data_IF_563024485100
#
_entry.id   IF_563024485100
#
_cell.length_a   1.000
_cell.length_b   1.000
_cell.length_c   1.000
_cell.angle_alpha   90.00
_cell.angle_beta   90.00
_cell.angle_gamma   90.00
#
_symmetry.space_group_name_H-M   'P 1'
#
loop_
_entity.id
_entity.type
_entity.pdbx_description
1 polymer ?
#
# COMPACT_ATOMS: atom_id res chain seq x y z
N UNK A 1 1.94 15.73 10.68
CA UNK A 1 1.78 16.07 9.26
C UNK A 1 1.35 17.17 8.24
N UNK A 2 0.22 17.35 9.14
CA UNK A 2 -0.94 18.31 8.83
C UNK A 2 -0.18 19.32 9.17
N UNK A 3 0.25 20.13 10.46
CA UNK A 3 1.06 20.74 10.73
C UNK A 3 2.59 21.16 10.61
N UNK A 4 2.84 20.31 10.17
CA UNK A 4 4.54 20.31 9.32
C UNK A 4 4.66 20.59 7.96
N UNK A 5 3.46 20.20 6.96
CA UNK A 5 3.54 19.96 5.68
C UNK A 5 2.26 20.84 4.95
N UNK A 6 1.61 21.28 6.11
CA UNK A 6 -0.15 21.91 5.55
C UNK A 6 -1.06 20.90 4.79
N UNK A 7 -0.57 19.73 5.04
CA UNK A 7 -1.59 18.66 4.41
C UNK A 7 -3.22 18.59 4.87
N UNK A 8 -3.88 18.49 3.97
CA UNK A 8 -5.51 18.26 4.57
C UNK A 8 -5.87 16.96 4.79
N UNK A 9 -6.68 16.51 6.12
CA UNK A 9 -7.33 15.45 6.51
C UNK A 9 -8.32 14.68 5.43
N UNK A 10 -8.56 13.96 5.14
CA UNK A 10 -9.41 12.92 4.82
C UNK A 10 -10.22 12.75 5.67
N UNK A 11 -11.73 12.35 5.85
CA UNK A 11 -12.45 11.80 6.86
C UNK A 11 -13.47 11.23 5.97
N UNK A 12 -13.67 10.18 6.81
CA UNK A 12 -15.06 9.40 6.79
C UNK A 12 -15.97 8.63 8.15
N UNK A 13 -16.84 9.63 7.91
CA UNK A 13 -18.01 8.85 9.27
C UNK A 13 -17.11 10.20 9.80
N UNK A 14 -16.50 11.42 9.48
CA UNK A 14 -15.59 11.97 11.12
C UNK A 14 -14.70 12.05 11.63
N UNK A 15 -13.92 10.33 11.12
CA UNK A 15 -12.43 9.84 11.41
C UNK A 15 -12.08 10.35 10.45
N UNK A 16 -10.74 10.95 10.49
CA UNK A 16 -9.05 11.00 10.41
C UNK A 16 -8.86 10.06 9.56
N UNK A 17 -8.75 9.34 8.20
CA UNK A 17 -8.40 8.00 7.18
C UNK A 17 -7.24 8.03 6.30
N UNK A 18 -6.71 9.55 6.91
CA UNK A 18 -6.08 9.80 5.69
C UNK A 18 -5.24 11.12 5.62
N UNK A 19 -4.53 11.56 4.88
CA UNK A 19 -4.04 13.42 4.43
C UNK A 19 -3.93 12.55 3.09
N UNK A 20 -3.87 14.23 2.90
CA UNK A 20 -3.96 15.04 1.19
C UNK A 20 -3.02 15.99 0.89
N UNK A 21 -2.00 16.18 -0.06
CA UNK A 21 -1.38 16.84 0.05
C UNK A 21 -2.38 17.65 -0.92
N UNK A 22 -1.22 19.50 -1.39
CA UNK A 22 -1.58 19.93 -2.72
C UNK A 22 -1.51 19.49 -3.57
N UNK A 23 -1.93 20.13 -4.61
CA UNK A 23 -2.37 20.04 -6.03
C UNK A 23 -0.50 19.54 -6.08
N UNK A 24 -0.31 18.42 -7.29
CA UNK A 24 1.32 17.84 -7.28
C UNK A 24 1.62 17.20 -6.09
N UNK A 25 1.37 17.12 -4.85
CA UNK A 25 1.62 16.01 -3.71
C UNK A 25 0.85 14.93 -3.45
N UNK A 26 1.69 14.34 -3.15
CA UNK A 26 1.52 12.62 -2.77
C UNK A 26 -0.25 12.79 -1.51
N UNK A 27 -0.31 11.69 -1.50
CA UNK A 27 -1.48 11.67 -0.52
C UNK A 27 -0.95 10.36 0.77
N UNK A 28 -1.54 10.16 1.68
CA UNK A 28 -1.45 9.43 2.60
C UNK A 28 -2.77 8.96 3.34
N UNK A 29 -2.57 7.36 3.58
CA UNK A 29 -4.11 6.84 3.93
C UNK A 29 -3.39 5.71 4.87
N UNK A 30 -4.44 5.06 5.35
CA UNK A 30 -4.72 3.74 5.83
C UNK A 30 -5.45 2.71 5.52
N UNK A 31 -4.86 1.59 5.44
CA UNK A 31 -5.74 0.17 4.95
C UNK A 31 -6.29 -0.48 5.83
N UNK A 32 -7.06 -1.41 5.81
CA UNK A 32 -7.93 -2.16 6.91
C UNK A 32 -7.43 -2.43 8.60
N UNK A 33 -6.11 -2.79 8.03
CA UNK A 33 -5.43 -3.35 9.15
C UNK A 33 -4.55 -2.14 9.87
N UNK A 34 -4.86 -0.76 9.38
CA UNK A 34 -3.93 0.10 10.14
C UNK A 34 -2.19 0.04 9.18
N UNK A 35 -1.97 -0.49 8.19
CA UNK A 35 -1.26 -0.25 7.52
C UNK A 35 -1.10 1.28 6.96
N UNK A 36 0.26 1.55 6.82
CA UNK A 36 0.59 3.34 6.79
C UNK A 36 0.73 3.46 5.21
N UNK A 37 0.11 3.72 4.45
CA UNK A 37 0.44 3.98 2.50
C UNK A 37 0.64 4.95 2.26
N UNK A 38 2.03 5.54 1.32
CA UNK A 38 2.14 6.81 0.93
C UNK A 38 1.55 6.16 -0.59
N UNK A 39 0.68 7.21 -1.22
CA UNK A 39 0.29 7.14 -2.74
C UNK A 39 1.29 8.19 -3.10
N UNK A 40 2.18 8.17 -3.71
CA UNK A 40 3.48 9.48 -4.24
C UNK A 40 3.09 10.09 -5.53
N UNK A 41 3.07 10.86 -5.57
CA UNK A 41 3.10 12.07 -6.63
C UNK A 41 3.71 11.26 -8.43
N UNK A 42 3.07 12.31 -9.03
CA UNK A 42 3.33 11.88 -10.79
C UNK A 42 5.07 12.03 -10.62
N UNK A 43 6.17 11.61 -11.02
CA UNK A 43 7.31 11.42 -10.86
C UNK A 43 8.19 11.41 -12.57
N UNK A 44 9.07 11.57 -12.75
CA UNK A 44 9.22 11.51 -13.91
C UNK A 44 10.22 10.55 -14.33
N UNK A 45 11.13 10.67 -12.75
CA UNK A 45 12.15 9.50 -12.95
C UNK A 45 12.69 9.08 -12.04
N UNK A 46 13.28 7.27 -11.85
CA UNK A 46 13.32 6.93 -10.42
C UNK A 46 13.94 7.38 -9.75
N UNK A 47 14.95 8.17 -9.82
CA UNK A 47 15.51 9.36 -8.89
C UNK A 47 14.58 10.21 -7.89
N UNK A 48 13.58 10.89 -8.58
CA UNK A 48 12.74 11.93 -8.07
C UNK A 48 11.85 11.05 -6.53
N UNK A 49 11.69 9.79 -7.62
CA UNK A 49 10.78 8.72 -6.74
C UNK A 49 11.45 8.12 -5.18
N UNK A 50 12.77 7.88 -5.38
CA UNK A 50 14.05 8.09 -4.44
C UNK A 50 14.00 8.89 -3.81
N UNK A 51 14.17 10.13 -4.12
CA UNK A 51 14.06 11.48 -3.13
C UNK A 51 12.75 11.28 -2.06
N UNK A 52 11.41 11.33 -3.00
CA UNK A 52 10.07 11.84 -2.55
C UNK A 52 10.12 10.19 -1.34
N UNK A 53 10.16 8.76 -1.59
CA UNK A 53 10.66 8.06 -0.78
C UNK A 53 11.24 8.13 0.71
N UNK A 54 12.70 8.79 0.48
CA UNK A 54 13.41 9.29 1.46
C UNK A 54 12.82 10.32 2.57
N UNK A 55 12.50 11.52 1.71
CA UNK A 55 12.07 12.52 2.42
C UNK A 55 10.62 12.17 3.32
N UNK A 56 9.99 11.10 2.54
CA UNK A 56 8.80 10.76 3.29
C UNK A 56 9.04 9.58 4.94
N UNK A 57 9.94 9.03 4.99
CA UNK A 57 10.47 8.07 5.66
C UNK A 57 11.13 9.18 6.83
N UNK A 58 12.10 9.94 6.67
CA UNK A 58 12.69 11.24 7.28
C UNK A 58 11.43 11.84 8.06
N UNK A 59 10.04 12.18 7.27
CA UNK A 59 9.12 13.08 8.61
C UNK A 59 8.53 12.19 9.15
N UNK A 60 8.46 10.51 8.70
CA UNK A 60 7.18 9.77 9.30
C UNK A 60 8.11 9.82 10.59
N UNK A 61 9.63 9.44 10.77
CA UNK A 61 10.85 9.15 11.75
C UNK A 61 10.22 10.46 12.50
N UNK A 62 10.53 11.40 12.21
CA UNK A 62 10.71 12.47 12.90
C UNK A 62 9.47 12.87 13.68
N UNK A 63 8.31 12.31 13.51
CA UNK A 63 6.83 12.54 13.88
C UNK A 63 6.58 11.35 14.50
N UNK A 64 6.85 10.19 14.67
CA UNK A 64 6.73 8.78 14.78
C UNK A 64 7.63 8.48 16.35
N UNK A 65 8.91 9.20 15.95
CA UNK A 65 10.07 8.70 16.81
C UNK A 65 9.54 9.35 18.41
N UNK A 66 9.06 10.45 18.57
CA UNK A 66 8.93 10.86 20.22
C UNK A 66 7.35 10.36 20.61
N UNK A 67 6.66 9.45 19.70
CA UNK A 67 5.48 8.85 19.75
C UNK A 67 5.75 7.02 20.18
N UNK A 68 7.19 6.65 20.40
CA UNK A 68 7.40 5.64 20.45
C UNK A 68 6.83 4.56 19.40
N UNK A 69 6.18 5.50 18.18
CA UNK A 69 6.29 4.18 17.30
C UNK A 69 7.06 4.05 15.89
N UNK A 70 7.11 2.81 15.68
CA UNK A 70 8.26 2.64 14.81
C UNK A 70 7.20 1.64 13.47
N UNK A 71 7.79 1.50 11.89
CA UNK A 71 7.63 1.47 11.00
C UNK A 71 8.09 -0.21 10.30
N UNK A 72 7.67 -1.27 9.78
CA UNK A 72 8.51 -2.44 9.27
C UNK A 72 8.03 -2.80 8.32
N UNK A 73 8.91 -2.77 7.24
CA UNK A 73 8.74 -2.46 6.08
C UNK A 73 8.95 -3.79 5.56
N UNK A 74 7.77 -4.73 5.93
CA UNK A 74 7.32 -5.98 5.36
C UNK A 74 6.20 -6.60 4.20
N UNK A 75 6.23 -7.53 3.65
CA UNK A 75 4.99 -8.56 2.50
C UNK A 75 3.58 -8.71 4.02
N UNK A 76 4.11 -9.01 5.28
CA UNK A 76 3.02 -9.54 6.35
C UNK A 76 3.30 -9.09 7.43
N UNK A 77 2.30 -8.98 8.41
CA UNK A 77 2.34 -9.15 9.81
C UNK A 77 3.10 -9.97 10.44
N UNK A 78 4.58 -9.70 11.19
CA UNK A 78 5.15 -10.99 11.52
C UNK A 78 4.51 -12.00 12.49
N UNK A 79 3.91 -11.32 13.43
CA UNK A 79 3.76 -11.52 14.97
C UNK A 79 2.69 -11.36 14.97
N UNK A 80 1.07 -10.86 14.99
CA UNK A 80 -0.26 -10.60 15.32
C UNK A 80 -0.85 -11.44 14.64
N UNK A 81 -1.80 -11.78 15.43
CA UNK A 81 -2.76 -12.55 14.65
C UNK A 81 -4.24 -11.58 14.34
N UNK A 82 -4.87 -12.38 13.62
CA UNK A 82 -5.97 -11.72 13.10
C UNK A 82 -6.62 -10.70 13.87
N UNK A 83 -7.51 -11.64 14.74
CA UNK A 83 -8.30 -10.98 15.85
C UNK A 83 -6.94 -9.19 16.71
N UNK A 84 -5.93 -9.47 16.65
CA UNK A 84 -5.20 -8.88 17.25
C UNK A 84 -4.64 -7.47 16.65
N UNK A 85 -5.35 -7.51 15.05
CA UNK A 85 -4.41 -6.69 14.23
C UNK A 85 -5.95 -5.47 14.27
N UNK A 86 -5.87 -4.34 14.56
CA UNK A 86 -6.53 -3.14 14.51
C UNK A 86 -7.46 -3.18 12.96
N UNK A 87 -8.64 -2.75 13.26
CA UNK A 87 -9.46 -2.55 12.19
C UNK A 87 -10.12 -0.79 11.93
N UNK A 88 -9.41 -0.27 10.93
CA UNK A 88 -9.62 1.06 10.42
C UNK A 88 -11.04 1.87 10.39
N UNK A 89 -11.37 2.64 10.75
CA UNK A 89 -12.61 2.90 10.94
C UNK A 89 -13.36 3.90 9.50
N UNK A 90 -12.85 2.69 8.26
CA UNK A 90 -13.42 3.42 6.82
C UNK A 90 -14.50 2.72 6.43
N UNK A 91 -15.84 3.05 6.42
CA UNK A 91 -16.72 2.47 6.25
C UNK A 91 -17.31 1.39 5.07
N UNK A 92 -16.06 1.84 4.03
CA UNK A 92 -16.09 0.17 3.15
C UNK A 92 -15.44 -0.41 3.62
N UNK A 93 -14.45 -0.69 4.76
CA UNK A 93 -13.61 -1.97 4.98
C UNK A 93 -14.70 -2.42 5.90
N UNK A 94 -15.46 -2.19 6.17
CA UNK A 94 -16.92 -3.50 6.91
C UNK A 94 -17.48 -4.22 6.22
N UNK A 95 -17.82 -3.33 4.78
CA UNK A 95 -18.66 -3.94 3.95
C UNK A 95 -17.50 -5.40 3.55
N UNK A 96 -16.16 -4.74 3.13
CA UNK A 96 -15.22 -5.91 2.77
C UNK A 96 -15.05 -6.91 3.21
N UNK A 97 -15.01 -6.69 4.89
CA UNK A 97 -14.84 -7.63 5.82
C UNK A 97 -15.58 -8.41 5.77
N UNK A 98 -17.11 -8.40 6.16
CA UNK A 98 -18.26 -9.30 5.30
C UNK A 98 -18.68 -10.02 4.54
N UNK A 99 -17.88 -9.66 3.62
CA UNK A 99 -17.71 -10.11 2.08
C UNK A 99 -17.09 -10.57 2.00
N UNK A 100 -15.32 -10.79 2.83
CA UNK A 100 -13.96 -11.82 2.13
C UNK A 100 -14.50 -13.51 2.65
N UNK A 101 -15.58 -13.29 3.73
CA UNK A 101 -15.06 -15.32 4.09
C UNK A 101 -16.02 -15.75 3.12
N UNK A 102 -17.03 -15.04 2.37
CA UNK A 102 -17.81 -15.60 1.63
C UNK A 102 -17.26 -16.29 0.35
N UNK A 103 -15.87 -15.69 0.04
CA UNK A 103 -15.23 -15.63 -1.30
C UNK A 103 -14.30 -16.41 -1.23
N UNK A 104 -13.71 -16.63 0.14
CA UNK A 104 -12.46 -17.07 -0.08
C UNK A 104 -11.97 -17.13 1.37
N UNK A 105 -10.39 -18.23 2.01
CA UNK A 105 -10.29 -18.17 2.95
C UNK A 105 -8.64 -17.31 3.72
N UNK A 106 -8.26 -16.58 2.71
CA UNK A 106 -7.40 -15.58 3.13
C UNK A 106 -7.41 -14.15 2.72
N UNK A 107 -8.46 -13.88 2.46
CA UNK A 107 -9.54 -12.40 1.79
C UNK A 107 -8.97 -11.60 3.10
N UNK A 108 -9.60 -12.17 4.43
CA UNK A 108 -9.09 -10.99 5.84
C UNK A 108 -7.63 -11.16 5.80
N UNK A 109 -6.94 -11.99 6.00
CA UNK A 109 -5.36 -11.56 6.09
C UNK A 109 -4.89 -10.79 5.02
N UNK A 110 -4.93 -10.99 3.69
CA UNK A 110 -4.37 -10.12 2.48
C UNK A 110 -5.01 -8.68 3.19
N UNK A 111 -6.70 -8.34 3.42
CA UNK A 111 -7.14 -6.92 3.73
C UNK A 111 -5.65 -6.24 5.27
N UNK A 112 -5.94 -7.41 6.18
CA UNK A 112 -5.69 -6.65 7.71
C UNK A 112 -3.96 -7.09 7.64
N UNK A 113 -3.41 -8.13 7.40
CA UNK A 113 -2.08 -8.32 7.14
C UNK A 113 -0.81 -8.40 6.50
N UNK A 114 -1.20 -7.83 5.48
CA UNK A 114 -0.22 -7.68 4.32
C UNK A 114 -0.39 -6.38 3.58
N UNK A 115 1.18 -5.87 3.66
CA UNK A 115 1.07 -4.50 2.81
C UNK A 115 1.99 -4.83 1.34
N UNK A 116 2.38 -4.02 0.45
CA UNK A 116 2.78 -4.02 -0.81
C UNK A 116 3.96 -2.45 -1.29
N UNK A 117 4.94 -3.01 -2.14
CA UNK A 117 5.06 -1.66 -3.02
C UNK A 117 4.76 -1.69 -4.38
N UNK A 118 3.86 -0.94 -4.71
CA UNK A 118 3.38 -0.89 -5.93
C UNK A 118 4.05 0.74 -6.92
N UNK A 119 3.61 0.04 -8.38
CA UNK A 119 4.28 0.85 -9.56
C UNK A 119 3.24 1.49 -10.36
N UNK A 120 2.99 2.30 -10.77
CA UNK A 120 2.06 2.88 -11.57
C UNK A 120 2.50 3.84 -12.72
N UNK A 121 2.38 2.76 -13.77
CA UNK A 121 2.47 3.84 -15.36
C UNK A 121 1.52 4.01 -15.94
N UNK A 122 1.93 5.07 -16.94
CA UNK A 122 1.22 5.39 -17.79
C UNK A 122 1.40 4.66 -19.19
N UNK A 123 0.42 4.57 -20.17
CA UNK A 123 0.27 4.20 -21.65
C UNK A 123 -0.09 5.41 -22.77
N UNK A 124 0.31 5.25 -23.49
CA UNK A 124 0.08 6.66 -25.22
C UNK A 124 -0.57 5.69 -26.10
N UNK A 125 -1.35 4.42 -25.84
CA UNK A 125 -2.18 3.75 -26.70
C UNK A 125 -2.68 2.65 -25.88
N UNK A 126 -3.96 2.05 -26.70
CA UNK A 126 -4.34 0.98 -25.88
C UNK A 126 -3.91 -0.07 -26.36
N UNK A 127 -2.58 -0.12 -27.70
CA UNK A 127 -1.66 -1.20 -28.05
C UNK A 127 -0.30 -0.81 -27.38
N UNK A 128 0.07 -0.07 -26.40
CA UNK A 128 0.75 0.21 -25.14
C UNK A 128 0.49 -0.34 -24.26
N UNK A 129 -0.60 0.32 -23.79
CA UNK A 129 -1.30 -0.57 -22.57
C UNK A 129 -1.18 -1.71 -22.83
N UNK A 130 -1.95 -2.78 -23.36
CA UNK A 130 -1.88 -4.29 -24.00
C UNK A 130 -0.35 -4.89 -23.69
N UNK A 131 0.57 -4.42 -24.50
CA UNK A 131 1.92 -5.01 -24.69
C UNK A 131 2.23 -4.94 -22.70
N UNK A 132 2.61 -3.49 -21.97
CA UNK A 132 2.38 -3.56 -21.00
C UNK A 132 2.13 -4.30 -19.74
N UNK A 133 0.59 -4.51 -20.12
CA UNK A 133 -0.10 -5.51 -19.53
C UNK A 133 0.77 -6.79 -19.32
N UNK A 134 0.84 -7.91 -20.07
CA UNK A 134 0.99 -8.43 -21.05
C UNK A 134 2.43 -9.22 -20.67
N UNK A 135 3.54 -8.01 -20.79
CA UNK A 135 4.97 -8.17 -20.14
C UNK A 135 5.28 -8.23 -19.06
N UNK A 136 4.33 -7.54 -17.89
CA UNK A 136 4.09 -7.16 -16.74
C UNK A 136 3.97 -8.89 -15.97
N UNK A 137 2.35 -8.97 -16.65
CA UNK A 137 1.76 -10.25 -16.12
C UNK A 137 3.02 -11.36 -16.14
N UNK A 138 3.50 -11.11 -17.04
CA UNK A 138 4.64 -12.26 -17.13
C UNK A 138 5.55 -12.48 -16.21
N UNK A 139 6.24 -10.95 -16.02
CA UNK A 139 7.34 -10.57 -14.92
C UNK A 139 6.91 -11.12 -13.74
N UNK A 140 5.73 -10.57 -13.23
CA UNK A 140 5.13 -11.13 -11.87
C UNK A 140 5.74 -12.00 -11.17
N UNK A 141 5.68 -13.20 -11.37
CA UNK A 141 6.69 -14.02 -10.80
C UNK A 141 8.10 -13.57 -9.67
N UNK A 142 8.89 -13.62 -11.16
CA UNK A 142 10.30 -13.01 -11.23
C UNK A 142 10.32 -12.00 -9.83
N UNK A 143 9.54 -10.79 -10.02
CA UNK A 143 9.35 -9.67 -9.25
C UNK A 143 9.02 -9.94 -8.28
N UNK A 144 7.85 -10.91 -7.88
CA UNK A 144 7.66 -11.50 -6.11
C UNK A 144 8.72 -11.99 -5.97
N UNK A 145 9.92 -12.58 -6.30
CA UNK A 145 10.89 -13.80 -6.22
C UNK A 145 11.45 -12.74 -5.45
N UNK A 146 12.05 -11.58 -6.02
CA UNK A 146 13.04 -10.49 -5.62
C UNK A 146 12.93 -10.16 -5.23
N UNK A 147 11.72 -9.69 -4.33
CA UNK A 147 10.78 -8.81 -3.44
C UNK A 147 9.99 -9.69 -2.44
N UNK A 148 10.57 -11.27 -2.26
CA UNK A 148 9.96 -11.93 -0.85
C UNK A 148 10.36 -11.21 0.45
N UNK A 149 9.41 -11.02 0.86
CA UNK A 149 9.40 -10.48 2.46
C UNK A 149 8.59 -10.64 3.48
N UNK A 150 8.04 -11.91 3.21
CA UNK A 150 6.61 -12.22 4.15
C UNK A 150 7.04 -13.72 4.99
N UNK A 151 8.33 -13.98 5.78
CA UNK A 151 8.66 -15.47 6.08
C UNK A 151 7.70 -16.01 7.37
N UNK A 152 7.54 -15.27 7.87
CA UNK A 152 6.76 -15.44 9.43
C UNK A 152 5.42 -14.96 9.16
N UNK A 153 4.63 -15.92 10.31
CA UNK A 153 2.96 -15.14 10.75
C UNK A 153 3.03 -16.08 12.26
N UNK A 154 2.41 -15.18 13.00
CA UNK A 154 2.20 -15.31 14.07
C UNK A 154 3.96 -15.68 15.25
N UNK A 155 4.59 -15.24 14.84
CA UNK A 155 6.23 -15.17 15.50
C UNK A 155 6.90 -16.63 14.97
N UNK A 156 6.23 -17.32 13.96
CA UNK A 156 6.72 -18.48 13.67
C UNK A 156 6.66 -18.54 11.93
N UNK A 157 7.83 -19.27 11.55
CA UNK A 157 8.34 -19.10 10.41
C UNK A 157 7.18 -19.86 9.34
N UNK A 158 6.25 -19.87 8.55
CA UNK A 158 5.29 -20.09 7.92
C UNK A 158 5.51 -20.93 6.55
N UNK A 159 6.63 -21.56 6.14
CA UNK A 159 7.06 -22.42 5.37
C UNK A 159 7.35 -21.30 3.82
N UNK A 160 6.94 -20.40 3.63
CA UNK A 160 6.92 -19.68 2.25
C UNK A 160 8.16 -18.53 2.49
N UNK A 161 8.46 -17.86 1.26
CA UNK A 161 9.53 -16.98 1.29
C UNK A 161 8.77 -15.46 1.40
N UNK A 162 7.23 -16.03 0.61
CA UNK A 162 6.36 -14.98 0.33
C UNK A 162 5.36 -15.54 0.30
N UNK A 163 4.58 -15.08 1.66
CA UNK A 163 3.28 -15.67 1.83
C UNK A 163 1.96 -14.76 1.09
N UNK A 164 2.32 -13.42 0.68
CA UNK A 164 1.95 -12.48 -0.29
C UNK A 164 1.95 -12.65 -1.59
N UNK A 165 1.82 -13.35 -2.18
CA UNK A 165 1.60 -13.73 -3.67
C UNK A 165 0.23 -13.82 -4.21
N UNK A 166 -0.73 -13.68 -3.66
CA UNK A 166 -2.07 -13.81 -4.59
C UNK A 166 -2.78 -12.75 -5.17
N UNK A 167 -1.93 -11.03 -4.35
CA UNK A 167 -2.78 -10.04 -5.42
C UNK A 167 -1.97 -8.60 -5.25
N UNK A 168 -0.25 -8.73 -4.63
CA UNK A 168 0.18 -7.44 -4.15
C UNK A 168 0.74 -6.43 -4.79
N UNK A 169 1.14 -6.74 -6.24
CA UNK A 169 2.22 -6.18 -6.88
C UNK A 169 1.46 -5.93 -8.71
N UNK A 170 0.17 -5.12 -8.21
CA UNK A 170 -0.37 -4.46 -9.03
C UNK A 170 0.42 -3.16 -9.97
N UNK A 171 0.12 -3.89 -10.72
CA UNK A 171 1.11 -2.92 -12.03
C UNK A 171 -0.21 -2.19 -12.68
N UNK A 172 -0.79 -0.81 -12.20
CA UNK A 172 -1.62 -0.21 -12.69
C UNK A 172 -1.17 0.12 -13.55
N UNK A 173 -2.09 0.45 -14.84
CA UNK A 173 -1.50 0.83 -16.37
C UNK A 173 -2.64 2.40 -16.10
N UNK A 174 -2.13 3.35 -16.50
CA UNK A 174 -2.74 4.36 -16.47
C UNK A 174 -2.61 5.56 -17.71
N UNK A 175 -4.05 5.59 -18.17
CA UNK A 175 -4.49 7.06 -19.21
C UNK A 175 -3.49 8.10 -19.03
N UNK A 176 -2.82 8.71 -19.96
CA UNK A 176 -1.87 10.05 -19.74
C UNK A 176 -3.07 10.91 -19.19
N UNK A 177 -2.73 11.43 -17.98
CA UNK A 177 -3.50 12.70 -17.87
C UNK A 177 -4.60 12.11 -16.84
N UNK A 178 -5.31 11.24 -16.27
CA UNK A 178 -6.18 10.73 -15.26
C UNK A 178 -5.36 10.89 -14.47
N UNK A 179 -6.11 11.69 -13.36
CA UNK A 179 -6.00 11.21 -11.82
C UNK A 179 -7.10 10.41 -11.23
N UNK A 180 -6.43 9.20 -10.70
CA UNK A 180 -7.39 8.31 -9.95
C UNK A 180 -6.44 7.98 -8.50
N UNK A 181 -7.16 8.38 -7.39
CA UNK A 181 -6.78 7.34 -6.37
C UNK A 181 -6.84 6.29 -6.03
N UNK A 182 -5.88 5.51 -6.27
CA UNK A 182 -6.17 3.75 -5.70
C UNK A 182 -5.63 3.89 -4.38
N UNK A 183 -6.05 4.18 -3.14
CA UNK A 183 -5.62 2.97 -1.83
C UNK A 183 -5.51 2.04 -2.02
#
# INVERSE_FOLDING_TARGET
MQEVLGWKPILDEGNIIGLVGSEGQGAISLEPGGQFELSGAKLKTVGHTYCEVMEHLDLLKKISQPLGIGFLGMGASPKWTLPETPQMPKSRYKIMTNYMPKVGHHGLDMMYRTATIQVNLDFSSETDMRRKMQVSMKLQPIVTALFASSPFTEGRPNGFLSCVLLFGAVLIIRELGSSFYIF
#
